data_IF_476910915355
#
_entry.id   IF_476910915355
#
_cell.length_a   1.000
_cell.length_b   1.000
_cell.length_c   1.000
_cell.angle_alpha   90.00
_cell.angle_beta   90.00
_cell.angle_gamma   90.00
#
_symmetry.space_group_name_H-M   'P 1'
#
loop_
_entity.id
_entity.type
_entity.pdbx_description
1 polymer ?
#
# COMPACT_ATOMS: atom_id res chain seq x y z
N UNK A 1 -5.63 -5.14 -27.51
CA UNK A 1 -5.58 -4.84 -26.19
C UNK A 1 -3.81 -4.28 -25.97
N UNK A 2 -4.32 -3.15 -25.21
CA UNK A 2 -2.64 -2.48 -24.32
C UNK A 2 -1.69 -3.35 -23.71
N UNK A 3 -0.30 -3.77 -24.34
CA UNK A 3 0.63 -4.76 -23.03
C UNK A 3 0.16 -4.33 -22.24
N UNK A 4 0.71 -3.16 -21.58
CA UNK A 4 0.99 -2.76 -20.30
C UNK A 4 -0.54 -3.01 -19.08
N UNK A 5 -1.65 -3.26 -20.12
CA UNK A 5 -3.07 -3.32 -19.42
C UNK A 5 -3.01 -4.62 -18.86
N UNK A 6 -2.82 -5.98 -20.15
CA UNK A 6 -2.65 -6.95 -20.05
C UNK A 6 -1.84 -7.44 -19.12
N UNK A 7 -0.29 -6.72 -18.85
CA UNK A 7 0.65 -7.36 -18.00
C UNK A 7 0.08 -7.00 -16.85
N UNK A 8 -0.53 -6.16 -16.38
CA UNK A 8 -1.35 -5.61 -15.34
C UNK A 8 -2.23 -6.79 -14.74
N UNK A 9 -3.16 -6.86 -15.59
CA UNK A 9 -3.96 -8.24 -15.52
C UNK A 9 -3.84 -9.49 -15.12
N UNK A 10 -2.78 -9.62 -15.66
CA UNK A 10 -1.97 -11.00 -14.85
C UNK A 10 -1.16 -10.98 -13.97
N UNK A 11 -0.66 -10.09 -13.77
CA UNK A 11 -0.29 -9.60 -12.10
C UNK A 11 -0.57 -9.93 -11.32
N UNK A 12 -2.23 -9.41 -11.30
CA UNK A 12 -3.21 -9.43 -10.38
C UNK A 12 -3.74 -11.09 -10.29
N UNK A 13 -3.64 -11.95 -10.99
CA UNK A 13 -4.82 -12.93 -11.64
C UNK A 13 -4.08 -14.12 -10.22
N UNK A 14 -3.45 -13.85 -9.59
CA UNK A 14 -2.92 -15.01 -8.51
C UNK A 14 -3.87 -14.81 -7.28
N UNK A 15 -4.17 -13.49 -7.23
CA UNK A 15 -4.63 -12.70 -5.93
C UNK A 15 -6.08 -12.53 -6.04
N UNK A 16 -6.64 -12.12 -7.15
CA UNK A 16 -7.65 -12.11 -7.33
C UNK A 16 -8.48 -12.47 -8.68
N UNK A 17 -10.22 -13.18 -9.01
CA UNK A 17 -10.92 -13.47 -10.01
C UNK A 17 -10.46 -12.66 -10.66
N UNK A 18 -10.48 -13.48 -12.15
CA UNK A 18 -10.93 -12.97 -13.24
C UNK A 18 -11.05 -11.49 -13.75
N UNK A 19 -12.41 -11.11 -13.00
CA UNK A 19 -12.85 -10.03 -13.05
C UNK A 19 -12.56 -8.79 -12.16
N UNK A 20 -12.27 -9.47 -11.14
CA UNK A 20 -11.54 -8.13 -10.39
C UNK A 20 -10.45 -7.85 -10.76
N UNK A 21 -9.63 -8.38 -11.09
CA UNK A 21 -7.89 -8.54 -11.89
C UNK A 21 -8.31 -6.99 -12.53
N UNK A 22 -9.07 -7.65 -13.44
CA UNK A 22 -9.55 -6.79 -14.52
C UNK A 22 -9.81 -5.39 -14.47
N UNK A 23 -10.60 -5.47 -13.25
CA UNK A 23 -11.56 -4.32 -13.07
C UNK A 23 -10.31 -3.32 -12.68
N UNK A 24 -9.37 -4.03 -11.32
CA UNK A 24 -8.49 -3.14 -10.82
C UNK A 24 -7.63 -2.68 -11.85
N UNK A 25 -7.43 -3.70 -12.62
CA UNK A 25 -6.11 -3.30 -13.85
C UNK A 25 -6.75 -1.84 -14.41
N UNK A 26 -8.20 -1.89 -14.80
CA UNK A 26 -8.42 -0.47 -14.97
C UNK A 26 -8.76 0.51 -14.17
N UNK A 27 -9.01 0.53 -12.76
CA UNK A 27 -8.87 1.20 -12.07
C UNK A 27 -7.09 1.80 -11.78
N UNK A 28 -6.40 1.18 -11.75
CA UNK A 28 -4.79 1.29 -11.47
C UNK A 28 -4.42 2.01 -12.73
N UNK A 29 -5.04 1.68 -14.01
CA UNK A 29 -4.51 2.38 -15.48
C UNK A 29 -4.93 4.08 -15.24
N UNK A 30 -5.79 4.07 -14.95
CA UNK A 30 -6.59 4.84 -14.46
C UNK A 30 -5.83 6.58 -12.93
N UNK A 31 -5.88 6.00 -12.58
CA UNK A 31 -5.68 6.58 -10.94
C UNK A 31 -3.57 6.89 -11.08
N UNK A 32 -3.15 5.88 -11.73
CA UNK A 32 -1.57 5.61 -11.46
C UNK A 32 -0.68 7.16 -11.97
N UNK A 33 -1.24 7.90 -12.89
CA UNK A 33 -0.69 8.75 -13.73
C UNK A 33 -1.03 10.36 -12.80
N UNK A 34 -1.51 10.70 -11.99
CA UNK A 34 -1.87 11.62 -11.31
C UNK A 34 -1.86 11.23 -9.41
N UNK A 35 -1.48 12.80 -9.17
CA UNK A 35 -1.35 12.23 -7.40
C UNK A 35 -2.37 12.10 -6.78
N UNK A 36 -3.61 12.72 -7.35
CA UNK A 36 -4.99 11.81 -6.66
C UNK A 36 -5.84 11.71 -8.16
N UNK A 37 -6.83 11.09 -8.25
CA UNK A 37 -8.14 10.82 -8.99
C UNK A 37 -9.44 11.18 -8.10
N UNK A 38 -10.40 11.83 -8.95
CA UNK A 38 -11.98 11.80 -8.36
C UNK A 38 -12.89 10.46 -9.03
N UNK A 39 -13.99 10.77 -8.08
CA UNK A 39 -14.79 9.18 -8.48
C UNK A 39 -15.10 9.23 -9.96
N UNK A 40 -15.14 10.04 -10.62
CA UNK A 40 -15.70 9.97 -11.89
C UNK A 40 -14.79 9.57 -12.66
N UNK A 41 -13.61 10.51 -12.41
CA UNK A 41 -12.24 10.14 -13.55
C UNK A 41 -12.03 8.42 -13.57
N UNK A 42 -12.57 7.68 -12.19
CA UNK A 42 -12.57 6.38 -12.26
C UNK A 42 -12.97 5.75 -13.64
N UNK A 43 -11.83 4.95 -14.59
CA UNK A 43 -12.94 4.41 -15.77
C UNK A 43 -13.02 2.61 -15.19
N UNK A 44 -14.32 3.25 -14.43
CA UNK A 44 -15.18 1.63 -14.48
C UNK A 44 -16.28 1.72 -14.36
N UNK A 45 -17.04 0.60 -14.57
CA UNK A 45 -18.33 0.48 -14.87
C UNK A 45 -19.11 0.37 -13.92
N UNK A 46 -20.40 1.56 -14.13
CA UNK A 46 -21.18 1.97 -12.85
C UNK A 46 -21.43 0.80 -11.69
N UNK A 47 -22.21 -0.39 -12.59
CA UNK A 47 -22.15 -1.89 -11.67
C UNK A 47 -21.52 -2.39 -10.81
N UNK A 48 -19.88 -2.03 -10.99
CA UNK A 48 -19.40 -2.81 -10.50
C UNK A 48 -18.18 -1.52 -9.50
N UNK A 49 -18.04 -0.18 -9.88
CA UNK A 49 -17.55 0.87 -9.80
C UNK A 49 -17.42 0.37 -7.94
N UNK A 50 -18.10 0.67 -7.20
CA UNK A 50 -18.26 1.20 -5.73
C UNK A 50 -17.50 -0.18 -4.92
N UNK A 51 -17.78 -1.17 -5.75
CA UNK A 51 -17.33 -2.43 -5.00
C UNK A 51 -16.29 -2.68 -5.20
N UNK A 52 -15.67 -2.14 -6.50
CA UNK A 52 -13.87 -2.38 -6.57
C UNK A 52 -13.26 -1.47 -5.98
N UNK A 53 -13.91 -0.39 -6.02
CA UNK A 53 -13.21 1.02 -4.95
C UNK A 53 -13.05 0.22 -3.60
N UNK A 54 -14.13 -0.30 -3.02
CA UNK A 54 -14.12 -0.74 -1.62
C UNK A 54 -13.14 -1.83 -1.71
N UNK A 55 -13.04 -3.02 -2.65
CA UNK A 55 -12.04 -3.46 -2.34
C UNK A 55 -10.33 -2.66 -2.36
N UNK A 56 -10.31 -2.20 -3.25
CA UNK A 56 -9.13 -1.38 -3.26
C UNK A 56 -8.80 -0.83 -2.49
N UNK A 57 -10.15 -0.04 -1.38
CA UNK A 57 -9.75 0.68 -0.05
C UNK A 57 -9.28 -0.65 0.67
N UNK A 58 -10.24 -1.86 1.13
CA UNK A 58 -9.68 -3.00 1.83
C UNK A 58 -8.40 -3.37 2.36
N UNK A 59 -7.44 -2.98 0.52
CA UNK A 59 -6.04 -3.98 0.42
C UNK A 59 -5.27 -2.35 0.47
N UNK A 60 -5.75 -1.15 1.08
CA UNK A 60 -4.94 -0.23 0.83
C UNK A 60 -4.53 0.41 -0.11
N UNK A 61 -4.68 -0.01 -1.30
CA UNK A 61 -4.43 -0.31 -2.57
C UNK A 61 -4.75 1.90 -3.24
N UNK A 62 -5.87 1.72 -2.76
CA UNK A 62 -6.34 3.64 -2.83
C UNK A 62 -6.91 3.67 -1.62
N UNK A 63 -6.39 5.20 -1.27
CA UNK A 63 -6.89 6.09 0.04
C UNK A 63 -7.81 6.65 -0.12
N UNK A 64 -8.55 7.35 0.53
CA UNK A 64 -9.65 8.15 0.45
C UNK A 64 -8.69 9.50 0.94
N UNK A 65 -8.61 10.90 0.44
CA UNK A 65 -7.86 11.91 1.07
C UNK A 65 -8.78 12.27 2.18
N UNK A 66 -9.98 12.23 1.85
CA UNK A 66 -10.56 12.78 3.49
C UNK A 66 -10.63 11.90 5.05
N UNK A 67 -10.24 12.31 5.95
CA UNK A 67 -9.68 11.48 7.30
C UNK A 67 -10.55 12.54 8.16
N UNK A 68 -11.01 11.88 8.95
CA UNK A 68 -12.13 11.99 10.27
C UNK A 68 -10.87 12.53 11.12
N UNK A 69 -9.32 12.42 11.47
CA UNK A 69 -8.25 12.73 12.11
C UNK A 69 -7.45 11.76 11.38
N UNK A 70 -5.99 12.99 11.69
CA UNK A 70 -4.45 12.36 11.19
C UNK A 70 -4.14 11.73 9.65
N UNK A 71 -3.43 10.67 10.12
CA UNK A 71 -3.45 10.00 8.80
C UNK A 71 -3.35 8.32 8.44
N UNK A 72 -3.62 8.26 9.58
CA UNK A 72 -4.09 7.18 9.90
C UNK A 72 -4.93 6.18 8.97
N UNK A 73 -4.93 5.12 8.11
CA UNK A 73 -5.70 4.27 7.10
C UNK A 73 -6.78 4.37 7.82
N UNK A 74 -6.66 3.85 9.30
CA UNK A 74 -8.20 3.65 9.58
C UNK A 74 -8.93 5.23 10.10
N UNK A 75 -8.87 6.02 9.61
CA UNK A 75 -9.21 7.60 9.94
C UNK A 75 -10.10 7.81 9.07
N UNK A 76 -9.46 6.91 7.83
CA UNK A 76 -10.03 7.38 6.46
C UNK A 76 -11.60 7.32 6.09
N UNK A 77 -12.37 8.14 5.66
CA UNK A 77 -13.36 7.88 5.04
C UNK A 77 -13.62 8.09 3.86
N UNK A 78 -14.14 6.46 3.49
CA UNK A 78 -14.73 6.40 2.09
C UNK A 78 -15.72 6.44 1.68
N UNK A 79 -16.12 7.16 0.63
CA UNK A 79 -17.36 7.58 0.47
C UNK A 79 -17.52 7.55 -1.16
N UNK A 80 -18.62 7.30 -2.04
CA UNK A 80 -18.84 7.34 -3.24
C UNK A 80 -19.77 8.29 -3.95
N UNK A 81 -18.72 9.14 -4.01
CA UNK A 81 -19.66 10.63 -4.27
C UNK A 81 -18.45 11.31 -5.32
N UNK A 82 -19.43 12.23 -5.89
CA UNK A 82 -18.79 13.10 -7.52
C UNK A 82 -17.58 14.43 -7.07
N UNK A 83 -17.15 14.40 -5.84
CA UNK A 83 -16.12 15.14 -5.32
C UNK A 83 -14.97 14.34 -4.67
N UNK A 84 -15.48 12.89 -4.38
CA UNK A 84 -14.43 12.32 -3.50
C UNK A 84 -13.23 12.20 -4.28
N UNK A 85 -12.13 12.37 -3.52
CA UNK A 85 -10.73 12.11 -4.24
C UNK A 85 -9.94 11.16 -3.56
N UNK A 86 -9.65 10.19 -4.03
CA UNK A 86 -8.41 9.34 -3.69
C UNK A 86 -6.89 9.22 -4.34
N UNK A 87 -6.16 8.67 -3.50
CA UNK A 87 -4.91 8.69 -3.87
C UNK A 87 -4.52 6.71 -4.14
N UNK A 88 -3.01 6.71 -4.83
CA UNK A 88 -2.43 5.65 -4.33
C UNK A 88 -1.04 5.63 -3.42
N UNK A 89 -0.44 4.73 -2.69
CA UNK A 89 0.08 5.40 -1.54
C UNK A 89 1.44 4.78 -2.52
N UNK A 90 2.48 5.45 -2.25
CA UNK A 90 3.44 5.69 -2.74
C UNK A 90 4.38 4.14 -3.41
N UNK A 91 4.83 3.54 -2.53
CA UNK A 91 4.82 1.78 -2.60
C UNK A 91 4.09 1.25 -3.60
N UNK A 92 2.64 1.86 -3.84
CA UNK A 92 1.84 0.74 -4.36
C UNK A 92 1.64 1.17 -5.98
N UNK A 93 2.42 2.55 -6.36
CA UNK A 93 1.92 3.41 -7.36
C UNK A 93 3.33 2.62 -7.93
N UNK A 94 4.71 2.23 -7.75
CA UNK A 94 5.59 1.57 -7.65
C UNK A 94 5.50 0.04 -8.06
N UNK A 95 4.75 -0.92 -7.45
CA UNK A 95 3.84 -1.86 -7.25
C UNK A 95 3.14 -1.78 -9.03
N UNK A 96 2.19 -1.19 -9.25
CA UNK A 96 1.38 -0.57 -10.14
C UNK A 96 2.30 -0.73 -11.11
N UNK A 97 3.32 -0.03 -11.29
CA UNK A 97 4.15 1.15 -12.37
C UNK A 97 5.22 -0.31 -12.93
N UNK A 98 5.85 -1.18 -12.27
CA UNK A 98 6.26 -2.25 -12.74
C UNK A 98 5.70 -3.29 -13.10
N UNK A 99 4.41 -3.71 -12.80
CA UNK A 99 3.81 -4.56 -13.09
C UNK A 99 3.20 -4.33 -14.47
N UNK A 100 2.74 -3.07 -14.49
CA UNK A 100 2.48 -2.93 -16.38
C UNK A 100 3.78 -3.28 -17.13
N UNK A 101 5.14 -3.22 -16.66
CA UNK A 101 6.05 -3.72 -17.78
C UNK A 101 6.37 -4.77 -17.60
N UNK A 102 6.59 -5.31 -16.33
CA UNK A 102 7.08 -6.77 -16.39
C UNK A 102 6.29 -8.03 -16.18
N UNK A 103 4.72 -7.55 -15.88
CA UNK A 103 3.85 -8.57 -15.32
C UNK A 103 4.02 -9.21 -14.05
N UNK A 104 4.85 -8.85 -13.19
CA UNK A 104 5.24 -9.25 -11.85
C UNK A 104 4.71 -8.07 -10.80
N UNK A 105 4.38 -8.71 -9.68
CA UNK A 105 4.00 -7.89 -8.37
C UNK A 105 5.22 -8.02 -7.86
N UNK A 106 6.07 -6.85 -7.88
CA UNK A 106 7.50 -6.88 -7.40
C UNK A 106 7.98 -6.12 -6.27
N UNK A 107 7.44 -6.76 -4.69
CA UNK A 107 7.23 -6.29 -3.99
C UNK A 107 8.91 -5.19 -3.60
N UNK A 108 10.04 -6.09 -3.31
CA UNK A 108 11.06 -5.79 -3.49
C UNK A 108 11.54 -4.35 -3.45
N UNK A 109 11.29 -4.73 -4.80
CA UNK A 109 11.69 -3.39 -5.58
C UNK A 109 10.62 -2.47 -5.42
N UNK A 110 9.67 -2.35 -5.45
CA UNK A 110 8.68 -1.36 -5.09
C UNK A 110 8.90 -0.28 -3.75
N UNK A 111 9.06 -1.20 -2.56
CA UNK A 111 9.71 -1.14 -1.55
C UNK A 111 11.32 -0.20 -1.46
N UNK A 112 11.79 -0.78 -2.10
CA UNK A 112 13.40 -0.25 -2.78
C UNK A 112 13.39 1.19 -3.67
N UNK A 113 12.41 1.25 -4.23
CA UNK A 113 12.38 2.68 -5.33
C UNK A 113 11.03 3.23 -3.79
N UNK A 114 10.36 3.55 -3.26
CA UNK A 114 9.87 4.29 -2.15
C UNK A 114 10.80 4.62 -1.58
N UNK A 115 11.33 3.63 -0.77
CA UNK A 115 12.23 4.13 0.24
C UNK A 115 13.75 5.00 -0.56
N UNK A 116 14.13 4.52 -1.51
CA UNK A 116 15.27 5.64 -2.06
C UNK A 116 14.45 6.88 -2.57
N UNK A 117 13.20 7.26 -2.91
CA UNK A 117 12.83 8.54 -3.03
C UNK A 117 12.37 9.35 -1.73
N UNK A 118 12.55 8.32 -0.66
CA UNK A 118 12.27 8.90 0.33
C UNK A 118 13.58 9.33 1.10
N UNK A 119 14.79 9.36 0.75
CA UNK A 119 15.78 9.95 1.06
C UNK A 119 16.62 8.09 2.11
N UNK A 120 16.03 7.09 2.10
CA UNK A 120 16.56 6.15 2.23
C UNK A 120 18.53 5.80 1.70
N UNK A 121 19.00 5.90 2.40
CA UNK A 121 20.70 5.70 1.80
C UNK A 121 20.79 4.09 2.18
N UNK A 122 20.19 3.04 2.84
CA UNK A 122 20.77 2.07 3.19
C UNK A 122 19.15 0.86 2.62
N UNK A 123 19.09 1.03 1.28
CA UNK A 123 17.51 1.13 0.66
C UNK A 123 17.70 -0.88 0.94
N UNK A 124 18.88 -1.78 0.37
CA UNK A 124 18.43 -2.65 0.87
C UNK A 124 18.66 -3.68 2.35
N UNK A 125 19.00 -3.20 2.84
CA UNK A 125 19.16 -3.23 4.44
C UNK A 125 17.49 -3.25 4.74
N UNK A 126 17.27 -2.10 4.58
CA UNK A 126 15.26 -1.70 4.97
C UNK A 126 14.63 -2.67 4.58
N UNK A 127 14.47 -3.18 3.06
CA UNK A 127 13.93 -4.22 2.61
C UNK A 127 14.45 -5.61 3.01
N UNK A 128 15.12 -5.73 3.47
CA UNK A 128 15.84 -7.21 4.03
C UNK A 128 15.06 -7.23 5.57
N UNK A 129 14.57 -5.93 6.62
CA UNK A 129 14.49 -5.47 7.70
C UNK A 129 12.65 -5.72 7.63
N UNK A 130 12.23 -5.25 6.29
CA UNK A 130 10.98 -5.48 6.22
C UNK A 130 10.28 -6.70 6.29
N UNK A 131 11.16 -7.65 5.17
CA UNK A 131 10.81 -8.30 5.10
C UNK A 131 10.94 -9.84 5.91
N UNK A 132 11.80 -9.38 7.12
CA UNK A 132 11.94 -10.04 8.57
C UNK A 132 10.44 -9.58 8.91
N UNK A 133 9.98 -8.00 8.73
CA UNK A 133 8.86 -7.46 9.83
C UNK A 133 7.48 -8.45 9.45
N UNK A 134 7.32 -8.76 8.40
CA UNK A 134 6.25 -9.07 7.14
C UNK A 134 6.11 -10.70 7.89
N UNK A 135 7.50 -11.59 8.06
CA UNK A 135 7.04 -12.88 8.41
C UNK A 135 6.24 -12.87 9.91
N UNK A 136 6.76 -11.92 10.74
CA UNK A 136 6.21 -11.89 11.74
C UNK A 136 5.22 -11.15 12.54
N UNK A 137 4.36 -10.28 11.09
CA UNK A 137 3.11 -9.65 10.99
C UNK A 137 2.11 -10.52 11.71
N UNK A 138 0.92 -10.53 12.11
CA UNK A 138 -0.12 -11.42 12.17
C UNK A 138 -1.09 -10.72 11.34
N UNK A 139 -2.03 -11.19 10.55
CA UNK A 139 -3.59 -10.26 10.31
C UNK A 139 -2.32 -8.75 9.32
N UNK A 140 -1.29 -8.85 9.13
CA UNK A 140 -0.28 -7.63 8.54
C UNK A 140 -0.65 -6.97 9.89
N UNK A 141 0.03 -6.67 10.58
CA UNK A 141 -0.44 -5.70 11.97
C UNK A 141 1.37 -6.25 12.98
N UNK A 142 1.70 -5.41 13.61
CA UNK A 142 2.89 -5.83 13.88
C UNK A 142 3.35 -4.48 15.14
N UNK A 143 3.53 -5.07 16.39
CA UNK A 143 4.27 -4.17 17.41
C UNK A 143 5.64 -3.58 16.78
N UNK A 144 5.70 -2.20 17.49
CA UNK A 144 6.87 -1.40 17.53
C UNK A 144 7.99 -2.25 18.43
N UNK A 145 7.96 -3.16 19.34
CA UNK A 145 8.19 -3.66 20.43
C UNK A 145 8.90 -5.15 19.10
N UNK A 146 8.38 -5.53 18.31
CA UNK A 146 8.63 -6.58 17.52
C UNK A 146 9.99 -5.99 16.85
N UNK A 147 9.30 -4.27 16.07
CA UNK A 147 10.26 -4.11 14.89
C UNK A 147 11.64 -4.28 15.93
N UNK A 148 11.83 -3.71 16.76
CA UNK A 148 13.11 -3.18 17.38
C UNK A 148 13.88 -4.25 17.57
N UNK A 149 13.23 -5.62 18.21
CA UNK A 149 13.91 -6.77 18.14
C UNK A 149 14.73 -6.90 16.84
N UNK A 150 13.82 -6.89 15.75
CA UNK A 150 14.62 -7.06 14.68
C UNK A 150 15.57 -6.55 13.79
N UNK A 151 15.68 -5.10 14.05
CA UNK A 151 16.34 -4.42 14.27
C UNK A 151 17.46 -4.51 14.46
N UNK A 152 17.97 -4.62 16.17
CA UNK A 152 19.29 -5.83 17.15
C UNK A 152 19.69 -6.90 16.44
N UNK A 153 18.42 -7.84 16.07
CA UNK A 153 18.40 -9.11 15.34
C UNK A 153 19.89 -8.46 14.31
N UNK A 154 19.28 -7.72 13.17
CA UNK A 154 20.10 -7.17 11.98
C UNK A 154 21.23 -6.19 12.09
N UNK A 155 21.27 -5.81 13.58
CA UNK A 155 22.50 -5.45 14.01
C UNK A 155 22.22 -3.29 13.35
N UNK A 156 21.32 -3.05 13.17
CA UNK A 156 20.76 -1.70 12.16
C UNK A 156 20.73 -0.61 13.39
N UNK A 157 21.88 0.29 12.88
CA UNK A 157 21.53 1.59 13.45
C UNK A 157 20.35 2.36 12.97
N UNK A 158 19.36 1.64 13.17
CA UNK A 158 17.96 3.25 12.96
C UNK A 158 17.45 3.51 14.09
N UNK A 159 17.23 5.06 13.44
CA UNK A 159 16.37 5.91 14.60
C UNK A 159 14.70 5.40 14.31
N UNK A 160 14.30 4.73 14.88
CA UNK A 160 12.93 4.22 14.76
C UNK A 160 11.60 5.30 14.67
N UNK A 161 11.73 6.24 15.43
CA UNK A 161 10.64 7.27 14.90
C UNK A 161 10.96 8.19 13.25
N UNK A 162 11.82 8.38 12.96
CA UNK A 162 12.28 8.67 11.61
C UNK A 162 12.19 7.22 10.44
N UNK A 163 11.99 5.95 11.18
CA UNK A 163 12.14 5.30 10.21
C UNK A 163 10.47 4.41 9.57
N UNK A 164 9.86 4.67 10.99
CA UNK A 164 8.28 4.60 11.05
C UNK A 164 7.52 5.66 10.12
N UNK A 165 8.04 6.69 10.43
CA UNK A 165 8.11 8.29 9.41
C UNK A 165 8.00 7.91 8.32
N UNK A 166 8.89 7.30 7.53
CA UNK A 166 9.23 7.49 6.36
C UNK A 166 8.46 6.07 5.58
N UNK A 167 8.25 4.80 6.47
CA UNK A 167 7.39 4.16 5.95
C UNK A 167 5.80 4.46 5.87
N UNK A 168 5.12 5.55 7.01
CA UNK A 168 4.12 5.49 7.08
C UNK A 168 3.94 6.71 5.65
N UNK A 169 5.05 7.69 5.56
CA UNK A 169 4.90 8.32 4.08
C UNK A 169 4.55 7.87 2.56
N UNK A 170 5.57 6.87 2.65
CA UNK A 170 6.11 5.91 1.46
C UNK A 170 4.47 4.75 1.46
N UNK A 171 3.53 5.11 2.29
CA UNK A 171 2.35 4.09 2.23
C UNK A 171 2.81 2.53 2.58
N UNK A 172 4.17 2.04 3.11
CA UNK A 172 4.20 0.83 3.61
C UNK A 172 3.57 0.46 4.88
N UNK A 173 2.99 1.21 6.03
CA UNK A 173 2.44 0.63 6.99
C UNK A 173 1.50 1.87 7.32
N UNK A 174 1.01 1.82 7.98
CA UNK A 174 0.09 3.12 9.20
C UNK A 174 -0.05 2.83 10.42
N UNK A 175 -0.26 3.53 11.78
CA UNK A 175 -0.21 3.46 13.02
C UNK A 175 -1.54 2.99 13.15
N UNK A 176 -2.24 1.89 13.86
CA UNK A 176 -3.23 1.62 14.42
C UNK A 176 -3.63 2.47 15.58
N UNK A 177 -4.12 3.79 15.43
CA UNK A 177 -3.80 4.88 16.82
C UNK A 177 -5.02 3.96 17.83
N UNK A 178 -6.04 3.47 17.44
CA UNK A 178 -7.43 3.52 18.53
C UNK A 178 -6.97 2.03 18.82
N UNK A 179 -6.40 1.26 18.23
CA UNK A 179 -5.86 -0.45 18.98
C UNK A 179 -4.49 -0.21 19.90
N UNK A 180 -3.92 0.91 19.40
CA UNK A 180 -2.89 1.63 20.69
C UNK A 180 -3.07 1.94 21.28
N UNK A 181 -4.35 3.01 21.51
CA UNK A 181 -5.03 3.67 22.56
C UNK A 181 -5.41 2.47 23.80
N UNK A 182 -5.93 1.76 23.02
CA UNK A 182 -6.76 0.48 24.17
C UNK A 182 -5.53 -0.61 24.59
N UNK A 183 -4.73 -1.03 23.96
CA UNK A 183 -3.59 -1.92 24.60
C UNK A 183 -2.55 -0.96 25.15
N UNK A 184 -2.31 0.34 24.87
CA UNK A 184 -1.61 0.99 25.16
C UNK A 184 0.05 0.51 24.66
N UNK A 185 -0.21 -0.33 23.48
CA UNK A 185 0.71 -0.60 22.92
C UNK A 185 0.83 -0.49 21.84
N UNK A 186 1.95 0.71 20.50
CA UNK A 186 1.84 1.13 19.74
C UNK A 186 2.26 0.03 18.65
N UNK A 187 1.19 0.08 17.43
CA UNK A 187 0.52 -1.08 16.89
C UNK A 187 1.01 -0.31 15.19
N UNK A 188 1.23 -1.09 14.36
CA UNK A 188 1.34 -0.60 13.30
C UNK A 188 0.73 -1.46 12.45
N UNK A 189 -0.35 -1.37 10.89
CA UNK A 189 -1.06 -2.50 10.01
C UNK A 189 0.26 -1.95 8.89
N UNK A 190 0.53 -3.01 7.84
CA UNK A 190 1.34 -3.26 6.90
C UNK A 190 0.23 -2.78 5.89
N UNK A 191 1.15 -2.44 5.00
CA UNK A 191 0.21 -2.63 3.84
C UNK A 191 -0.39 -3.83 3.33
N UNK A 192 -1.32 -4.68 3.24
CA UNK A 192 -2.38 -5.47 2.31
C UNK A 192 -1.16 -6.09 1.06
N UNK A 193 -1.50 -4.86 0.34
CA UNK A 193 -0.74 -5.19 -1.20
C UNK A 193 0.79 -5.85 -0.98
N UNK A 194 1.12 -5.68 -0.22
CA UNK A 194 2.86 -6.01 -0.25
C UNK A 194 2.88 -7.91 0.38
N UNK A 195 1.68 -8.45 0.62
CA UNK A 195 1.85 -9.79 0.66
C UNK A 195 1.14 -10.73 -0.79
N UNK A 196 0.83 -9.82 -1.44
CA UNK A 196 0.27 -10.58 -2.74
C UNK A 196 1.55 -11.37 -3.66
N UNK A 197 1.02 -12.03 -4.49
CA UNK A 197 1.97 -13.33 -4.68
C UNK A 197 1.90 -13.40 -6.49
#
# INVERSE_FOLDING_TARGET
MNKSFSNLVESLSNQFSADEARDLARLFSSSCQADSITYEELDLDAEVKDDIILLAYEERVLLPMKSRRGSAWEDRILAFTEDERYHLPRVVRFLIEDARKSSQWNIDLAIGKALGEAGENNVNNMVDYLNRVKKLSSKYEVEVGVMQVICNELNLNIDMHDTLDRFVRCGIMSPRTQRSLHTGISIYEMNPCLYWK
#
